data_IF_568252837394
#
_entry.id   IF_568252837394
#
_cell.length_a   1.000
_cell.length_b   1.000
_cell.length_c   1.000
_cell.angle_alpha   90.00
_cell.angle_beta   90.00
_cell.angle_gamma   90.00
#
_symmetry.space_group_name_H-M   'P 1'
#
loop_
_entity.id
_entity.type
_entity.pdbx_description
1 polymer ?
#
# COMPACT_ATOMS: atom_id res chain seq x y z
N UNK A 1 26.11 42.71 -56.64
CA UNK A 1 27.04 41.90 -57.02
C UNK A 1 27.89 41.32 -56.11
N UNK A 2 27.74 39.69 -55.46
CA UNK A 2 27.37 38.91 -56.68
C UNK A 2 26.64 37.13 -55.85
N UNK A 3 26.17 36.96 -56.84
CA UNK A 3 25.69 35.49 -55.98
C UNK A 3 26.69 34.48 -56.16
N UNK A 4 26.20 33.13 -55.57
CA UNK A 4 27.41 32.35 -55.87
C UNK A 4 26.37 30.95 -55.01
N UNK A 5 25.82 29.95 -55.66
CA UNK A 5 25.37 28.84 -55.66
C UNK A 5 25.92 27.42 -54.59
N UNK A 6 25.06 26.40 -54.62
CA UNK A 6 25.58 25.01 -54.62
C UNK A 6 25.95 24.50 -52.76
N UNK A 7 25.61 23.55 -52.21
CA UNK A 7 24.63 22.26 -53.00
C UNK A 7 24.70 21.15 -51.99
N UNK A 8 23.23 20.69 -52.17
CA UNK A 8 22.83 19.27 -51.99
C UNK A 8 23.57 18.64 -50.72
N UNK A 9 22.94 17.75 -49.85
CA UNK A 9 22.64 16.12 -49.52
C UNK A 9 21.88 15.98 -48.50
N UNK A 10 21.03 15.19 -48.36
CA UNK A 10 20.01 14.19 -48.11
C UNK A 10 20.73 13.35 -47.72
N UNK A 11 20.34 12.55 -46.75
CA UNK A 11 20.71 11.02 -46.27
C UNK A 11 20.02 10.86 -45.02
N UNK A 12 18.85 10.45 -45.11
CA UNK A 12 18.75 8.84 -44.50
C UNK A 12 19.30 8.98 -43.57
N UNK A 13 18.48 8.00 -42.43
CA UNK A 13 18.85 7.63 -41.50
C UNK A 13 17.41 6.99 -40.09
N UNK A 14 17.29 6.44 -41.08
CA UNK A 14 16.27 5.76 -40.31
C UNK A 14 16.86 4.46 -39.07
N UNK A 15 16.62 4.66 -37.30
CA UNK A 15 16.44 3.59 -36.64
C UNK A 15 15.59 3.63 -35.71
N UNK A 16 14.76 2.52 -36.19
CA UNK A 16 14.88 1.19 -35.23
C UNK A 16 13.32 1.56 -34.23
N UNK A 17 12.29 1.35 -34.12
CA UNK A 17 11.33 0.31 -33.49
C UNK A 17 11.79 -0.90 -32.82
N UNK A 18 12.70 -0.57 -31.68
CA UNK A 18 12.43 -2.11 -30.95
C UNK A 18 11.30 -2.34 -29.92
N UNK A 19 10.39 -3.40 -30.59
CA UNK A 19 9.60 -3.65 -29.55
C UNK A 19 9.77 -4.25 -28.28
N UNK A 20 9.58 -4.42 -27.61
CA UNK A 20 9.36 -4.74 -26.50
C UNK A 20 8.26 -5.23 -25.36
N UNK A 21 7.31 -5.82 -25.79
CA UNK A 21 6.12 -6.62 -25.50
C UNK A 21 6.78 -8.13 -25.00
N UNK A 22 7.20 -8.00 -23.48
CA UNK A 22 7.48 -9.36 -22.96
C UNK A 22 7.05 -9.11 -21.21
N UNK A 23 6.40 -9.84 -20.98
CA UNK A 23 6.06 -9.94 -19.59
C UNK A 23 6.26 -9.11 -18.49
N UNK A 24 5.50 -8.67 -18.12
CA UNK A 24 5.88 -8.15 -16.53
C UNK A 24 5.61 -9.74 -15.27
N UNK A 25 6.60 -9.89 -15.29
CA UNK A 25 6.74 -11.64 -14.72
C UNK A 25 7.76 -11.30 -13.67
N UNK A 26 7.40 -10.92 -12.48
CA UNK A 26 8.00 -11.83 -11.60
C UNK A 26 8.55 -12.93 -11.22
N UNK A 27 9.81 -12.39 -10.62
CA UNK A 27 10.77 -13.24 -9.76
C UNK A 27 12.32 -13.22 -9.78
N UNK A 28 12.76 -11.95 -9.07
CA UNK A 28 13.69 -12.00 -8.49
C UNK A 28 13.78 -11.01 -7.32
N UNK A 29 13.04 -11.33 -6.14
CA UNK A 29 13.41 -11.21 -5.03
C UNK A 29 13.44 -11.98 -3.61
N UNK A 30 14.28 -12.76 -3.52
CA UNK A 30 14.87 -13.63 -3.05
C UNK A 30 16.36 -13.10 -2.55
N UNK A 31 16.21 -12.54 -1.36
CA UNK A 31 17.60 -11.69 -0.81
C UNK A 31 16.94 -11.68 0.60
N UNK A 32 17.18 -12.57 1.77
CA UNK A 32 17.53 -12.98 2.94
C UNK A 32 17.28 -11.31 3.42
N UNK A 33 15.87 -11.48 4.07
CA UNK A 33 15.75 -11.58 5.71
C UNK A 33 16.76 -10.54 6.67
N UNK A 34 16.39 -8.78 6.10
CA UNK A 34 16.10 -8.07 6.85
C UNK A 34 15.25 -7.83 7.69
N UNK A 35 14.48 -8.47 8.34
CA UNK A 35 12.97 -8.59 8.67
C UNK A 35 12.35 -6.90 9.19
N UNK A 36 12.28 -6.18 7.91
CA UNK A 36 11.55 -5.21 8.02
C UNK A 36 10.62 -4.89 8.93
N UNK A 37 10.45 -3.97 10.01
CA UNK A 37 9.57 -3.58 10.70
C UNK A 37 8.08 -3.25 9.75
N UNK A 38 6.85 -3.28 10.16
CA UNK A 38 5.84 -2.67 9.43
C UNK A 38 5.03 -1.75 10.44
N UNK A 39 4.39 -0.92 10.46
CA UNK A 39 3.00 -0.40 11.30
C UNK A 39 1.58 -0.39 10.03
N UNK A 40 0.93 -0.72 10.94
CA UNK A 40 -0.18 -1.43 10.77
C UNK A 40 -1.71 -0.11 11.07
N UNK A 41 -2.70 -0.18 10.48
CA UNK A 41 -3.93 0.43 10.61
C UNK A 41 -5.11 -0.73 10.13
N UNK A 42 -6.13 -1.10 11.42
CA UNK A 42 -6.85 -1.92 11.15
C UNK A 42 -8.31 -0.80 11.35
N UNK A 43 -9.43 -1.23 10.43
CA UNK A 43 -10.39 -0.76 10.82
C UNK A 43 -11.06 -1.68 11.53
N UNK A 44 -12.10 -1.81 12.66
CA UNK A 44 -12.86 -2.49 14.01
C UNK A 44 -14.49 -2.37 13.32
N UNK A 45 -15.13 -2.82 13.08
CA UNK A 45 -16.80 -2.75 12.95
C UNK A 45 -17.47 -2.35 13.44
N UNK A 46 -16.79 -1.00 14.33
CA UNK A 46 -17.29 -0.05 15.06
C UNK A 46 -16.79 0.88 14.75
N UNK A 47 -15.89 0.66 13.80
CA UNK A 47 -15.43 1.86 13.03
C UNK A 47 -14.22 2.98 14.05
N UNK A 48 -13.56 2.32 14.68
CA UNK A 48 -12.60 2.45 15.47
C UNK A 48 -11.35 2.23 14.37
N UNK A 49 -10.47 2.77 14.48
CA UNK A 49 -9.10 2.59 13.86
C UNK A 49 -8.00 2.00 14.63
N UNK A 50 -7.69 1.06 14.73
CA UNK A 50 -6.73 0.28 15.77
C UNK A 50 -5.42 0.67 14.97
N UNK A 51 -4.32 1.06 15.63
CA UNK A 51 -3.16 0.99 15.29
C UNK A 51 -2.04 0.25 15.98
N UNK A 52 -0.91 -0.90 14.93
CA UNK A 52 0.19 -1.36 15.84
C UNK A 52 1.07 -1.90 14.94
N UNK A 53 2.31 -2.09 15.32
CA UNK A 53 3.16 -2.61 14.54
C UNK A 53 3.34 -4.04 14.76
N UNK A 54 4.28 -4.78 13.49
CA UNK A 54 4.37 -6.07 13.65
C UNK A 54 5.68 -6.41 12.69
N UNK A 55 6.45 -7.64 12.48
CA UNK A 55 7.54 -8.05 12.04
C UNK A 55 7.00 -8.41 10.88
N UNK A 56 5.47 -9.36 10.37
CA UNK A 56 4.59 -10.14 9.68
C UNK A 56 3.34 -9.72 9.93
N UNK A 57 2.86 -8.74 8.69
CA UNK A 57 1.40 -8.40 8.51
C UNK A 57 0.74 -9.47 8.76
N UNK A 58 0.84 -10.93 7.53
CA UNK A 58 -0.46 -11.73 7.08
C UNK A 58 -0.43 -12.64 8.60
N UNK A 59 0.90 -13.10 9.73
CA UNK A 59 0.98 -13.94 10.44
C UNK A 59 -0.23 -12.86 11.75
N UNK A 60 -0.14 -11.81 11.62
CA UNK A 60 -0.51 -10.86 12.70
C UNK A 60 -2.64 -10.86 12.56
N UNK A 61 -2.51 -10.22 11.32
CA UNK A 61 -3.65 -10.44 10.73
C UNK A 61 -5.08 -12.14 10.92
N UNK A 62 -4.07 -13.07 10.96
CA UNK A 62 -4.69 -14.73 11.17
C UNK A 62 -4.84 -14.56 12.96
N UNK A 63 -3.70 -14.01 13.31
CA UNK A 63 -3.72 -13.88 14.90
C UNK A 63 -5.16 -13.28 15.24
N UNK A 64 -5.58 -11.92 14.33
CA UNK A 64 -6.67 -11.28 14.81
C UNK A 64 -8.06 -11.79 14.14
N UNK A 65 -7.71 -12.60 12.81
CA UNK A 65 -9.05 -13.80 12.74
C UNK A 65 -9.40 -14.54 12.77
N UNK A 66 -8.48 -15.03 13.88
CA UNK A 66 -8.69 -16.07 15.13
C UNK A 66 -8.79 -17.43 14.82
N UNK A 67 -7.70 -17.77 12.86
CA UNK A 67 -6.90 -18.85 12.79
C UNK A 67 -5.91 -18.75 13.30
N UNK A 68 -5.17 -18.02 14.13
CA UNK A 68 -3.97 -18.75 14.98
C UNK A 68 -4.13 -17.74 16.32
N UNK A 69 -3.43 -18.47 17.30
CA UNK A 69 -3.19 -18.06 18.70
C UNK A 69 -2.51 -17.04 18.98
N UNK A 70 -2.99 -16.04 20.11
CA UNK A 70 -1.88 -15.00 20.01
C UNK A 70 -2.65 -13.26 19.35
N UNK A 71 -4.09 -13.14 19.17
CA UNK A 71 -4.48 -11.81 18.53
C UNK A 71 -4.73 -11.05 19.97
N UNK A 72 -5.01 -9.50 19.42
CA UNK A 72 -4.95 -8.78 20.86
C UNK A 72 -6.39 -9.07 21.14
N UNK A 73 -6.71 -8.31 22.54
CA UNK A 73 -7.37 -8.63 23.00
C UNK A 73 -8.99 -7.91 22.87
N UNK A 74 -8.20 -6.60 22.43
CA UNK A 74 -9.27 -5.53 21.95
C UNK A 74 -9.95 -6.25 20.91
N UNK A 75 -9.86 -6.71 19.55
CA UNK A 75 -10.80 -7.79 19.12
C UNK A 75 -11.25 -9.05 19.21
N UNK A 76 -11.50 -9.03 20.51
CA UNK A 76 -12.89 -10.28 21.30
C UNK A 76 -14.05 -9.37 21.06
N UNK A 77 -13.85 -8.10 21.45
CA UNK A 77 -14.88 -7.07 21.89
C UNK A 77 -15.16 -7.13 20.40
N UNK A 78 -14.43 -5.94 19.49
CA UNK A 78 -15.25 -5.56 18.63
C UNK A 78 -13.93 -5.86 17.74
N UNK A 79 -14.15 -6.81 16.66
CA UNK A 79 -13.29 -7.82 15.85
C UNK A 79 -13.42 -6.81 14.30
N UNK A 80 -12.46 -7.06 13.82
CA UNK A 80 -11.63 -6.61 12.42
C UNK A 80 -12.26 -6.26 11.77
N UNK A 81 -12.73 -5.42 10.65
CA UNK A 81 -13.22 -5.51 9.30
C UNK A 81 -12.51 -5.47 8.63
N UNK A 82 -11.36 -4.43 8.34
CA UNK A 82 -10.41 -4.31 7.14
C UNK A 82 -9.36 -3.63 7.62
N UNK A 83 -8.17 -4.50 7.13
CA UNK A 83 -7.03 -3.58 6.79
C UNK A 83 -7.00 -2.40 5.64
N UNK A 84 -6.89 -1.49 6.90
CA UNK A 84 -6.83 0.43 5.62
C UNK A 84 -5.43 0.65 5.94
N UNK A 85 -4.72 0.23 6.21
CA UNK A 85 -3.34 1.17 5.89
C UNK A 85 -2.16 0.09 6.47
N UNK A 86 -1.12 0.38 6.02
CA UNK A 86 -0.05 -0.93 6.43
C UNK A 86 1.43 0.32 5.38
N UNK A 87 2.64 0.34 6.23
CA UNK A 87 3.74 1.27 6.11
C UNK A 87 4.79 -0.06 6.20
N UNK A 88 6.24 -0.16 5.26
CA UNK A 88 7.03 -0.37 6.23
C UNK A 88 8.03 0.47 6.64
N UNK A 89 8.88 0.36 7.89
CA UNK A 89 9.66 1.04 8.33
C UNK A 89 11.02 -0.27 8.69
N UNK A 90 12.12 1.15 8.72
CA UNK A 90 13.84 0.48 8.50
C UNK A 90 13.70 -0.51 9.62
N UNK A 91 13.48 -0.34 11.02
CA UNK A 91 13.68 -0.77 12.27
C UNK A 91 12.40 -0.32 13.84
N UNK A 92 12.38 -1.03 14.32
CA UNK A 92 11.72 -1.28 15.36
C UNK A 92 11.63 0.24 16.06
N UNK A 93 12.08 1.17 16.58
CA UNK A 93 12.47 2.17 17.15
C UNK A 93 11.29 3.17 16.03
N UNK A 94 11.85 3.15 14.57
CA UNK A 94 11.41 4.30 13.44
C UNK A 94 9.52 3.62 13.54
N UNK A 95 9.59 2.27 13.40
CA UNK A 95 8.11 2.08 13.54
C UNK A 95 7.41 2.16 14.95
N UNK A 96 7.71 2.23 16.32
CA UNK A 96 7.20 2.98 17.00
C UNK A 96 6.97 4.32 17.12
N UNK A 97 8.09 5.16 16.75
CA UNK A 97 7.83 6.60 16.57
C UNK A 97 6.57 7.06 15.77
N UNK A 98 6.64 6.22 14.64
CA UNK A 98 5.59 5.93 14.14
C UNK A 98 4.42 5.94 14.12
N UNK A 99 3.98 4.78 14.58
CA UNK A 99 2.68 4.26 16.00
C UNK A 99 2.26 5.42 16.84
N UNK A 100 3.47 5.88 17.21
CA UNK A 100 3.27 7.01 18.49
C UNK A 100 2.43 8.32 17.71
N UNK A 101 3.29 9.07 16.32
CA UNK A 101 2.33 9.71 15.65
C UNK A 101 1.11 9.50 14.59
N UNK A 102 0.83 8.42 14.85
CA UNK A 102 -0.67 7.71 14.23
C UNK A 102 -1.57 7.60 14.98
N UNK A 103 -0.87 7.56 16.40
CA UNK A 103 -2.01 7.85 17.77
C UNK A 103 -2.43 8.78 18.15
N UNK A 104 -1.51 9.63 18.15
CA UNK A 104 -1.74 11.29 18.29
C UNK A 104 -2.88 11.68 17.00
N UNK A 105 -2.82 11.48 15.91
CA UNK A 105 -3.70 12.14 14.68
C UNK A 105 -4.82 11.86 14.81
N UNK A 106 -5.60 12.80 14.76
CA UNK A 106 -7.37 13.00 14.54
C UNK A 106 -7.76 11.62 13.68
N UNK A 107 -8.94 11.13 13.59
CA UNK A 107 -9.20 10.26 12.66
C UNK A 107 -9.97 10.80 11.46
N UNK A 108 -10.00 12.38 10.96
CA UNK A 108 -9.52 12.99 10.17
C UNK A 108 -8.15 12.89 9.49
N UNK A 109 -7.38 13.33 10.35
CA UNK A 109 -5.85 13.14 9.75
C UNK A 109 -5.57 11.72 9.11
N UNK A 110 -6.20 10.34 9.81
CA UNK A 110 -5.80 9.22 9.54
C UNK A 110 -6.32 9.25 8.42
N UNK A 111 -7.86 9.17 7.92
CA UNK A 111 -8.48 9.08 6.92
C UNK A 111 -7.55 9.84 5.20
N UNK A 112 -7.05 11.22 5.94
CA UNK A 112 -6.54 11.83 5.18
C UNK A 112 -5.13 11.11 4.31
N UNK A 113 -4.33 10.43 5.73
CA UNK A 113 -3.32 9.84 4.99
C UNK A 113 -3.60 8.47 4.29
N UNK A 114 -4.90 7.93 4.62
CA UNK A 114 -5.31 6.40 4.07
C UNK A 114 -5.02 6.76 2.62
N UNK A 115 -6.07 7.75 2.35
CA UNK A 115 -6.76 8.43 0.89
C UNK A 115 -5.02 8.61 0.33
N UNK A 116 -4.15 9.38 0.84
CA UNK A 116 -2.89 9.78 0.31
C UNK A 116 -2.11 8.52 0.69
N UNK A 117 -2.27 8.08 0.61
CA UNK A 117 -1.27 6.93 0.35
C UNK A 117 -2.12 5.81 -1.08
N UNK A 118 -2.73 5.88 -0.61
CA UNK A 118 -3.79 5.17 -2.33
C UNK A 118 -3.68 6.07 -3.28
N UNK A 119 -3.29 6.97 -2.95
CA UNK A 119 -3.42 8.10 -4.45
C UNK A 119 -1.75 8.28 -5.14
N UNK A 120 -0.91 7.79 -4.44
CA UNK A 120 0.65 7.62 -4.30
C UNK A 120 1.17 6.33 -5.35
N UNK A 121 0.59 6.32 -6.72
CA UNK A 121 1.25 5.08 -7.36
C UNK A 121 2.70 5.70 -7.37
N UNK A 122 3.52 5.07 -7.12
CA UNK A 122 4.92 4.88 -7.50
C UNK A 122 6.04 6.21 -8.13
N UNK A 123 6.77 6.38 -6.98
CA UNK A 123 7.90 7.08 -7.28
C UNK A 123 8.93 6.31 -5.74
N UNK A 124 9.40 5.06 -6.18
CA UNK A 124 10.67 4.73 -5.14
C UNK A 124 11.42 5.47 -4.53
N UNK A 125 11.75 6.63 -5.03
CA UNK A 125 12.98 8.03 -4.68
C UNK A 125 12.04 8.40 -3.82
N UNK A 126 10.69 8.65 -3.68
CA UNK A 126 10.36 9.78 -2.72
C UNK A 126 9.82 8.86 -1.20
N UNK A 127 10.95 9.03 -0.85
CA UNK A 127 11.14 8.53 0.55
C UNK A 127 10.47 9.46 1.37
N UNK A 128 9.62 9.70 2.06
CA UNK A 128 8.76 9.88 2.55
C UNK A 128 9.86 10.26 3.97
N UNK A 129 9.28 11.03 4.96
CA UNK A 129 9.86 10.48 6.81
C UNK A 129 9.78 9.16 7.07
N UNK A 130 9.20 8.57 6.87
CA UNK A 130 8.66 7.45 7.07
C UNK A 130 8.45 6.43 5.88
N UNK A 131 8.43 5.57 6.01
CA UNK A 131 8.90 4.08 4.84
C UNK A 131 8.04 3.78 3.74
N UNK A 132 7.80 3.31 3.30
CA UNK A 132 6.84 2.92 1.90
C UNK A 132 5.46 2.31 2.45
N UNK A 133 4.44 3.31 2.13
CA UNK A 133 3.21 2.77 2.04
C UNK A 133 2.77 1.29 1.39
N UNK A 134 2.44 0.34 1.82
CA UNK A 134 1.96 -0.67 1.34
C UNK A 134 0.62 -0.79 0.03
N UNK A 135 0.59 -0.57 -1.13
CA UNK A 135 -0.02 -1.08 -2.04
C UNK A 135 -1.36 -1.28 -1.80
N UNK A 136 -2.48 -0.87 -2.28
CA UNK A 136 -3.28 -1.61 -1.99
C UNK A 136 -3.58 -2.94 -1.98
N UNK A 137 -3.09 -3.29 -3.07
CA UNK A 137 -3.24 -5.12 -3.26
C UNK A 137 -2.44 -5.86 -2.72
N UNK A 138 -0.82 -5.66 -2.33
CA UNK A 138 -0.40 -5.81 -1.04
C UNK A 138 -1.13 -5.87 0.26
N UNK A 139 -1.69 -5.11 0.41
CA UNK A 139 -2.62 -4.64 1.66
C UNK A 139 -4.13 -5.71 1.53
N UNK A 140 -4.57 -5.98 0.53
CA UNK A 140 -5.37 -6.83 -0.12
C UNK A 140 -5.17 -8.31 0.32
N UNK A 141 -3.74 -8.60 -0.43
CA UNK A 141 -2.94 -9.75 -0.16
C UNK A 141 -2.63 -9.92 1.41
N UNK A 142 -2.76 -9.32 2.00
CA UNK A 142 -2.16 -9.65 3.53
C UNK A 142 -3.52 -9.46 4.48
N UNK A 143 -4.45 -8.72 3.53
CA UNK A 143 -5.83 -8.55 4.61
C UNK A 143 -6.78 -9.95 4.13
N UNK A 144 -6.78 -10.95 5.59
CA UNK A 144 -8.11 -11.82 5.35
C UNK A 144 -9.34 -11.68 5.72
N UNK A 145 -9.58 -10.24 6.04
CA UNK A 145 -11.04 -9.66 5.99
C UNK A 145 -11.38 -9.22 5.39
N UNK A 146 -10.62 -9.01 4.18
CA UNK A 146 -11.33 -8.43 2.96
C UNK A 146 -12.11 -9.55 1.64
N UNK A 147 -12.02 -10.88 2.06
CA UNK A 147 -12.77 -11.86 1.25
C UNK A 147 -13.91 -12.09 1.68
N UNK A 148 -14.64 -11.89 2.70
CA UNK A 148 -15.87 -11.98 3.13
C UNK A 148 -16.53 -11.21 2.40
N UNK A 149 -16.95 -10.09 1.80
CA UNK A 149 -17.73 -8.89 1.52
C UNK A 149 -18.13 -8.92 -0.11
N UNK A 150 -17.91 -9.89 -1.14
CA UNK A 150 -18.62 -10.41 -1.83
C UNK A 150 -20.01 -11.19 -1.73
N UNK A 151 -20.93 -11.22 -0.37
CA UNK A 151 -22.20 -11.33 -0.24
C UNK A 151 -23.01 -10.00 1.08
N UNK A 152 -22.78 -8.77 0.80
CA UNK A 152 -23.61 -8.05 1.90
C UNK A 152 -23.92 -6.61 1.12
N UNK A 153 -23.35 -6.36 -0.29
CA UNK A 153 -23.88 -5.39 -1.23
C UNK A 153 -25.12 -5.75 -1.55
N UNK A 154 -26.34 -5.87 -0.85
CA UNK A 154 -27.67 -5.55 -1.65
C UNK A 154 -28.31 -4.93 -0.14
N UNK A 155 -27.69 -3.75 0.41
CA UNK A 155 -28.58 -3.32 1.29
C UNK A 155 -28.95 -1.48 0.78
N UNK A 156 -30.46 -1.51 0.03
CA UNK A 156 -30.96 -0.20 -0.35
C UNK A 156 -30.24 1.22 0.16
N UNK A 157 -29.89 1.70 -0.71
CA UNK A 157 -30.15 3.24 -1.33
C UNK A 157 -31.40 3.07 -1.56
N UNK A 158 -31.94 3.73 -0.29
CA UNK A 158 -33.59 4.32 -0.93
C UNK A 158 -33.06 5.54 -1.75
N UNK A 159 -33.89 5.87 -2.59
CA UNK A 159 -33.64 7.11 -3.25
C UNK A 159 -34.68 8.47 -2.70
N UNK A 160 -34.01 9.37 -2.11
CA UNK A 160 -34.37 10.09 -1.23
C UNK A 160 -35.34 11.15 -2.57
N UNK A 161 -36.71 11.06 -1.95
CA UNK A 161 -37.89 11.73 -3.03
C UNK A 161 -37.08 13.67 -3.09
#
# INVERSE_FOLDING_TARGET
MAATAAGRAAVAGASSIVRSAAASSSAASSSSSSKGWLVYMVETRGGKLYTGITVSLSRRMEQHAGLRTGGAKAFRADPPARLRYAETAANRADATRREMALKRLARADKLALIQSAMLHDRDEESGGAWGRPLSPEELAASDPFARDRSSHDKKTAKPDQ
#
